data_IF_632995038139
#
_entry.id   IF_632995038139
#
_cell.length_a   1.000
_cell.length_b   1.000
_cell.length_c   1.000
_cell.angle_alpha   90.00
_cell.angle_beta   90.00
_cell.angle_gamma   90.00
#
_symmetry.space_group_name_H-M   'P 1'
#
loop_
_entity.id
_entity.type
_entity.pdbx_description
1 polymer ?
#
# COMPACT_ATOMS: atom_id res chain seq x y z
N UNK A 1 5.12 -31.24 15.97
CA UNK A 1 4.08 -30.27 15.43
C UNK A 1 4.11 -31.02 13.73
N UNK A 2 2.61 -30.72 13.35
CA UNK A 2 1.93 -31.57 12.46
C UNK A 2 2.38 -30.20 11.77
N UNK A 3 2.46 -31.17 9.86
CA UNK A 3 2.33 -30.40 9.11
C UNK A 3 1.10 -29.69 8.49
N UNK A 4 0.19 -30.27 9.40
CA UNK A 4 -1.18 -29.42 9.24
C UNK A 4 -0.87 -27.94 9.90
N UNK A 5 -0.33 -28.18 11.32
CA UNK A 5 -0.06 -26.17 11.70
C UNK A 5 0.71 -25.42 10.83
N UNK A 6 1.87 -26.01 9.82
CA UNK A 6 2.58 -25.55 8.87
C UNK A 6 1.79 -25.10 7.49
N UNK A 7 0.69 -25.59 7.14
CA UNK A 7 -0.05 -25.56 6.31
C UNK A 7 -0.95 -24.41 6.43
N UNK A 8 -1.62 -24.34 7.98
CA UNK A 8 -2.69 -23.51 8.22
C UNK A 8 -1.84 -21.52 8.58
N UNK A 9 -0.92 -21.95 8.77
CA UNK A 9 -0.45 -20.29 9.19
C UNK A 9 -0.16 -20.22 7.31
N UNK A 10 -0.36 -20.38 6.53
CA UNK A 10 0.43 -19.95 4.90
C UNK A 10 -1.25 -19.70 4.12
N UNK A 11 -2.07 -20.46 5.09
CA UNK A 11 -3.60 -19.98 4.13
C UNK A 11 -4.06 -18.43 4.06
N UNK A 12 -4.43 -18.17 3.09
CA UNK A 12 -5.28 -16.78 3.20
C UNK A 12 -6.48 -16.88 4.00
N UNK A 13 -7.07 -16.22 4.80
CA UNK A 13 -7.81 -15.81 5.45
C UNK A 13 -9.19 -15.96 4.25
N UNK A 14 -9.86 -16.77 4.23
CA UNK A 14 -11.17 -17.31 3.38
C UNK A 14 -12.02 -16.11 2.05
N UNK A 15 -12.00 -14.80 2.41
CA UNK A 15 -12.42 -14.10 2.13
C UNK A 15 -12.24 -11.99 2.65
N UNK A 16 -10.90 -12.34 1.66
CA UNK A 16 -10.57 -10.35 2.06
C UNK A 16 -11.14 -9.65 0.98
N UNK A 17 -11.42 -8.45 0.91
CA UNK A 17 -12.24 -8.01 0.48
C UNK A 17 -11.07 -6.27 0.06
N UNK A 18 -10.48 -5.81 -0.50
CA UNK A 18 -10.13 -4.74 -0.28
C UNK A 18 -11.36 -3.38 -0.91
N UNK A 19 -11.23 -2.49 -0.23
CA UNK A 19 -12.37 -1.62 -0.12
C UNK A 19 -11.41 -0.29 0.00
N UNK A 20 -12.19 1.07 -0.47
CA UNK A 20 -11.63 2.13 0.01
C UNK A 20 -12.08 2.54 1.58
N UNK A 21 -10.99 3.16 2.05
CA UNK A 21 -10.49 3.36 4.12
C UNK A 21 -11.64 4.74 3.62
N UNK A 22 -12.48 4.95 5.30
CA UNK A 22 -13.30 6.31 5.43
C UNK A 22 -12.54 6.56 6.92
N UNK A 23 -13.27 7.93 7.18
CA UNK A 23 -13.36 8.30 8.99
C UNK A 23 -13.60 7.00 9.92
N UNK A 24 -14.15 6.20 9.69
CA UNK A 24 -14.68 5.09 10.84
C UNK A 24 -13.67 3.69 10.91
N UNK A 25 -13.07 3.55 9.94
CA UNK A 25 -11.39 3.00 9.89
C UNK A 25 -10.08 3.46 10.71
N UNK A 26 -9.82 4.69 11.01
CA UNK A 26 -8.76 5.15 11.89
C UNK A 26 -8.34 4.70 12.75
N UNK A 27 -8.79 4.23 13.56
CA UNK A 27 -8.91 3.27 15.04
C UNK A 27 -8.11 1.83 14.28
N UNK A 28 -8.83 0.99 13.75
CA UNK A 28 -8.07 -0.04 13.25
C UNK A 28 -6.61 0.28 12.29
N UNK A 29 -6.58 1.06 11.71
CA UNK A 29 -5.60 1.52 10.61
C UNK A 29 -4.33 2.19 11.66
N UNK A 30 -4.62 2.66 13.06
CA UNK A 30 -3.87 3.06 13.59
C UNK A 30 -3.64 1.89 14.16
N UNK A 31 -4.05 0.88 14.25
CA UNK A 31 -3.43 -0.44 15.24
C UNK A 31 -2.24 -1.10 14.04
N UNK A 32 -2.57 -0.69 13.33
CA UNK A 32 -1.46 -1.49 12.14
C UNK A 32 -0.04 -0.76 11.87
N UNK A 33 0.14 0.54 12.52
CA UNK A 33 1.25 1.09 12.54
C UNK A 33 2.15 0.93 13.64
N UNK A 34 3.41 0.84 13.51
CA UNK A 34 4.39 0.83 14.37
C UNK A 34 4.88 1.71 15.57
N UNK A 35 4.15 2.52 15.43
CA UNK A 35 4.31 3.93 16.75
C UNK A 35 3.19 4.24 16.73
N UNK A 36 2.62 3.81 18.24
CA UNK A 36 1.53 3.67 18.63
C UNK A 36 1.00 5.30 19.06
N UNK A 37 1.98 6.42 19.36
CA UNK A 37 2.02 7.48 19.87
C UNK A 37 1.40 8.55 18.43
N UNK A 38 2.11 8.03 17.62
CA UNK A 38 1.61 8.80 16.85
C UNK A 38 0.87 8.35 15.48
N UNK A 39 0.31 7.37 15.48
CA UNK A 39 -0.39 6.62 14.54
C UNK A 39 -1.34 6.92 14.41
N UNK A 40 -2.45 7.49 15.62
CA UNK A 40 -3.89 7.82 14.73
C UNK A 40 -3.82 9.56 14.60
N UNK A 41 -2.64 9.96 14.80
CA UNK A 41 -2.16 11.34 14.25
C UNK A 41 -1.63 11.04 12.47
N UNK A 42 -1.23 10.31 12.25
CA UNK A 42 -0.82 9.86 11.01
C UNK A 42 -1.63 9.34 10.23
N UNK A 43 -2.51 8.31 10.21
CA UNK A 43 -3.91 7.97 10.02
C UNK A 43 -5.03 9.11 9.56
N UNK A 44 -5.12 10.06 10.21
CA UNK A 44 -5.70 11.31 10.14
C UNK A 44 -5.51 12.55 9.32
N UNK A 45 -3.94 12.39 8.86
CA UNK A 45 -3.58 13.12 8.08
C UNK A 45 -3.30 12.59 6.92
N UNK A 46 -3.55 11.33 7.01
CA UNK A 46 -3.32 10.80 5.42
C UNK A 46 -4.90 10.54 4.90
N UNK A 47 -5.93 10.80 5.92
CA UNK A 47 -7.32 10.70 5.40
C UNK A 47 -7.61 12.04 5.22
N UNK A 48 -7.07 13.39 5.40
CA UNK A 48 -7.48 14.70 5.23
C UNK A 48 -6.61 15.17 3.99
N UNK A 49 -5.23 14.61 4.24
CA UNK A 49 -4.69 15.54 2.85
C UNK A 49 -5.14 14.70 1.40
N UNK A 50 -5.47 16.25 0.52
CA UNK A 50 -6.25 16.07 -0.78
C UNK A 50 -4.77 14.83 -1.41
N UNK A 51 -5.83 14.34 -2.59
CA UNK A 51 -4.61 13.51 -3.45
C UNK A 51 -4.02 12.47 -2.91
N UNK A 52 -4.48 11.88 -1.59
CA UNK A 52 -4.30 10.48 -0.80
C UNK A 52 -5.70 10.09 -1.00
N UNK A 53 -5.00 8.49 -1.04
CA UNK A 53 -6.24 7.05 -0.89
C UNK A 53 -5.49 5.96 -0.10
N UNK A 54 -6.74 5.56 0.76
CA UNK A 54 -6.52 4.75 1.40
C UNK A 54 -7.50 3.54 1.00
N UNK A 55 -6.34 2.41 0.39
CA UNK A 55 -6.88 0.81 0.59
C UNK A 55 -6.78 0.19 1.53
N UNK A 56 -7.85 -0.84 1.55
CA UNK A 56 -7.91 -1.62 3.48
C UNK A 56 -8.38 -2.67 3.11
N UNK A 57 -7.51 -3.93 3.05
CA UNK A 57 -7.62 -5.29 3.19
C UNK A 57 -8.54 -5.78 4.40
N UNK A 58 -9.70 -6.47 4.25
CA UNK A 58 -10.80 -6.07 4.96
C UNK A 58 -10.85 -7.91 5.21
N UNK A 59 -11.13 -8.74 6.19
CA UNK A 59 -11.72 -9.60 6.23
C UNK A 59 -12.42 -10.06 7.49
N UNK A 60 -13.21 -11.16 7.79
CA UNK A 60 -14.01 -11.52 9.11
C UNK A 60 -13.56 -11.46 10.05
N UNK A 61 -11.78 -11.84 10.04
CA UNK A 61 -10.92 -11.08 11.14
C UNK A 61 -10.52 -9.62 11.03
N UNK A 62 -11.11 -8.90 10.59
CA UNK A 62 -10.86 -7.39 10.69
C UNK A 62 -10.27 -6.73 9.22
N UNK A 63 -9.56 -5.43 10.09
CA UNK A 63 -8.08 -5.17 9.04
C UNK A 63 -7.14 -5.43 8.98
N UNK A 64 -6.73 -6.13 7.75
CA UNK A 64 -5.53 -6.79 7.53
C UNK A 64 -4.70 -6.19 7.04
N UNK A 65 -4.47 -5.09 6.32
CA UNK A 65 -3.50 -4.20 5.57
C UNK A 65 -3.76 -2.55 5.30
N UNK A 66 -3.09 -2.03 4.90
CA UNK A 66 -3.92 -0.61 3.84
C UNK A 66 -2.74 -0.34 2.45
N UNK A 67 -2.87 0.17 1.87
CA UNK A 67 -2.21 0.83 0.97
C UNK A 67 -2.63 2.50 0.98
N UNK A 68 -1.46 3.02 1.30
CA UNK A 68 -1.14 4.36 0.49
C UNK A 68 -1.29 4.85 -0.30
N UNK A 69 -1.79 5.57 -1.02
CA UNK A 69 -1.85 5.95 -2.54
C UNK A 69 -1.52 7.39 -2.47
N UNK A 70 -0.64 8.34 -3.32
CA UNK A 70 -0.95 9.35 -3.40
C UNK A 70 -0.85 9.62 -5.07
N UNK A 71 -1.97 10.41 -5.40
CA UNK A 71 -2.01 10.64 -6.79
C UNK A 71 -1.33 11.83 -7.19
N UNK A 72 -0.93 12.28 -8.16
CA UNK A 72 -0.02 13.22 -9.03
C UNK A 72 -0.13 13.59 -10.08
N UNK A 73 -0.84 14.78 -10.50
CA UNK A 73 -0.62 15.18 -12.05
C UNK A 73 0.63 15.46 -12.52
N UNK A 74 1.08 15.16 -13.47
CA UNK A 74 2.48 15.64 -14.21
C UNK A 74 2.30 16.03 -15.33
N UNK A 75 2.69 17.38 -15.29
CA UNK A 75 2.78 18.20 -16.75
C UNK A 75 3.46 17.52 -17.39
N UNK A 76 3.26 17.09 -18.85
CA UNK A 76 3.91 16.93 -20.06
C UNK A 76 4.21 17.74 -21.30
N UNK A 77 5.41 18.20 -21.44
CA UNK A 77 5.46 18.97 -23.16
C UNK A 77 4.53 18.85 -24.09
N UNK A 78 3.84 19.86 -24.33
CA UNK A 78 3.23 20.13 -25.62
C UNK A 78 1.69 19.02 -25.63
N UNK A 79 1.40 18.43 -24.54
CA UNK A 79 0.39 17.64 -24.13
C UNK A 79 -0.60 17.85 -23.36
N UNK A 80 -1.41 16.99 -22.91
CA UNK A 80 -2.09 16.66 -21.77
C UNK A 80 -1.32 16.27 -20.13
N UNK A 81 -1.95 16.84 -19.59
CA UNK A 81 -1.62 16.09 -18.11
C UNK A 81 -1.43 14.68 -17.85
N UNK A 82 -0.28 14.16 -17.36
CA UNK A 82 -0.30 12.40 -16.97
C UNK A 82 -0.64 12.76 -15.47
N UNK A 83 -1.74 11.63 -15.17
CA UNK A 83 -1.48 11.11 -13.66
C UNK A 83 -1.08 9.80 -13.62
N UNK A 84 0.00 10.13 -12.16
CA UNK A 84 0.88 9.13 -11.52
C UNK A 84 0.42 8.79 -10.21
N UNK A 85 -0.25 7.71 -9.86
CA UNK A 85 0.14 6.91 -8.57
C UNK A 85 0.99 6.23 -7.98
N UNK A 86 1.57 6.97 -6.99
CA UNK A 86 2.72 6.49 -5.78
C UNK A 86 1.91 5.56 -4.58
N UNK A 87 2.63 4.77 -4.74
CA UNK A 87 2.24 3.46 -3.76
C UNK A 87 3.00 4.62 -2.33
N UNK A 88 2.72 4.94 -1.56
CA UNK A 88 3.85 5.58 -0.55
C UNK A 88 4.07 4.46 0.54
N UNK A 89 2.63 3.71 0.94
CA UNK A 89 2.99 2.93 2.26
C UNK A 89 2.28 1.76 2.08
N UNK A 90 2.71 0.65 2.37
CA UNK A 90 2.10 -0.90 2.11
C UNK A 90 2.01 -1.38 3.43
N UNK A 91 1.10 -1.67 4.21
CA UNK A 91 1.16 -1.95 5.96
C UNK A 91 0.29 -3.09 5.63
N UNK A 92 1.08 -4.12 6.21
CA UNK A 92 0.45 -6.04 6.75
C UNK A 92 0.59 -5.93 7.68
N UNK A 93 -0.67 -6.33 8.74
CA UNK A 93 -0.66 -7.25 9.99
C UNK A 93 0.50 -8.10 10.27
N UNK A 94 1.33 -7.78 11.30
CA UNK A 94 2.47 -8.60 11.59
C UNK A 94 2.53 -10.30 11.64
N UNK A 95 0.90 -10.69 12.17
CA UNK A 95 0.60 -12.10 12.00
C UNK A 95 0.37 -12.38 10.54
N UNK A 96 -0.02 -11.84 9.62
CA UNK A 96 -0.04 -11.90 8.28
C UNK A 96 0.56 -11.97 7.14
N UNK A 97 2.10 -11.30 7.48
CA UNK A 97 3.44 -10.80 6.69
C UNK A 97 3.64 -12.27 6.08
N UNK A 98 3.84 -12.46 5.16
CA UNK A 98 4.06 -13.12 4.01
C UNK A 98 3.31 -13.78 3.21
N UNK A 99 1.82 -13.81 3.98
CA UNK A 99 0.59 -14.45 3.66
C UNK A 99 -0.06 -13.47 2.04
N UNK A 100 1.05 -13.53 1.29
CA UNK A 100 0.11 -12.74 0.14
C UNK A 100 -0.99 -11.32 0.31
N UNK A 101 -1.26 -10.85 1.39
CA UNK A 101 -2.15 -9.58 1.64
C UNK A 101 -1.38 -8.39 1.05
N UNK A 102 -0.25 -8.46 1.26
CA UNK A 102 0.03 -7.05 0.65
C UNK A 102 0.34 -6.73 -1.05
N UNK A 103 0.34 -8.32 -1.31
CA UNK A 103 0.22 -8.55 -2.71
C UNK A 103 -1.30 -8.33 -3.56
N UNK A 104 -2.09 -8.61 -2.77
CA UNK A 104 -3.67 -7.91 -3.07
C UNK A 104 -3.66 -6.99 -2.92
N UNK A 105 -3.25 -6.33 -1.96
CA UNK A 105 -3.12 -4.34 -1.84
C UNK A 105 -2.65 -4.20 -2.72
N UNK A 106 -1.60 -4.61 -3.18
CA UNK A 106 -0.45 -4.15 -4.10
C UNK A 106 -1.86 -4.24 -5.38
N UNK A 107 -2.10 -5.05 -6.03
CA UNK A 107 -2.84 -5.38 -7.13
C UNK A 107 -4.17 -4.82 -7.32
N UNK A 108 -4.73 -4.27 -6.12
CA UNK A 108 -5.84 -3.45 -6.16
C UNK A 108 -5.41 -1.85 -6.09
N UNK A 109 -4.74 -1.68 -6.47
CA UNK A 109 -4.10 -0.80 -5.68
C UNK A 109 -3.61 -0.15 -7.30
N UNK A 110 -3.03 -1.19 -7.92
CA UNK A 110 -2.35 -1.23 -9.53
C UNK A 110 -4.03 -0.79 -10.59
N UNK A 111 -5.20 -2.01 -9.73
CA UNK A 111 -6.21 -1.83 -10.91
C UNK A 111 -6.85 -0.18 -10.73
N UNK A 112 -6.93 0.17 -9.39
CA UNK A 112 -7.59 1.55 -8.55
C UNK A 112 -7.05 2.37 -9.86
N UNK A 113 -5.54 2.33 -9.77
CA UNK A 113 -4.77 3.42 -10.78
C UNK A 113 -5.29 3.75 -11.64
N UNK A 114 -5.43 2.09 -12.72
CA UNK A 114 -5.90 1.95 -14.08
C UNK A 114 -6.73 2.45 -14.70
N UNK A 115 -8.07 2.56 -13.40
CA UNK A 115 -9.67 2.66 -13.57
C UNK A 115 -9.53 4.43 -13.22
N UNK A 116 -8.87 4.74 -13.13
CA UNK A 116 -8.50 6.16 -12.65
C UNK A 116 -7.96 6.63 -14.05
N UNK A 117 -7.09 6.04 -15.06
CA UNK A 117 -6.24 6.49 -16.37
C UNK A 117 -4.68 7.23 -16.04
N UNK A 118 -4.28 6.58 -14.96
CA UNK A 118 -3.26 6.83 -14.16
C UNK A 118 -2.46 5.97 -15.26
N UNK A 119 -1.22 6.94 -16.05
CA UNK A 119 -0.28 6.22 -16.91
C UNK A 119 1.22 5.80 -16.47
N UNK A 120 1.06 5.69 -15.01
CA UNK A 120 2.60 4.80 -13.96
C UNK A 120 1.99 4.54 -13.07
N UNK A 121 2.68 3.49 -12.14
CA UNK A 121 2.79 3.07 -10.60
C UNK A 121 3.75 3.25 -10.31
N UNK A 122 3.99 4.17 -9.51
CA UNK A 122 5.07 3.79 -8.54
C UNK A 122 5.41 3.25 -7.39
N UNK A 123 6.93 3.05 -6.95
CA UNK A 123 6.81 2.79 -5.68
C UNK A 123 8.21 3.70 -5.02
N UNK A 124 8.36 4.25 -4.05
CA UNK A 124 10.23 3.90 -3.81
C UNK A 124 10.46 3.20 -2.41
N UNK A 125 11.24 3.01 -2.66
CA UNK A 125 11.98 1.83 -1.87
C UNK A 125 13.43 2.04 -1.61
N UNK A 126 13.83 2.66 -0.29
CA UNK A 126 14.38 3.06 0.32
C UNK A 126 15.93 1.28 0.25
N UNK A 127 17.17 2.26 0.14
CA UNK A 127 18.25 1.86 -0.25
C UNK A 127 18.39 0.06 0.51
N UNK A 128 18.09 0.42 2.00
CA UNK A 128 18.39 -0.59 2.78
C UNK A 128 17.61 -1.54 2.93
N UNK A 129 16.18 -1.68 1.98
CA UNK A 129 15.02 -2.28 2.34
C UNK A 129 15.13 -3.18 0.80
N UNK A 130 15.32 -4.33 1.28
CA UNK A 130 15.24 -5.62 0.46
C UNK A 130 14.61 -6.29 0.06
N UNK A 131 14.08 -6.23 1.33
CA UNK A 131 12.37 -7.11 1.22
C UNK A 131 11.48 -6.51 0.32
N UNK A 132 11.50 -5.15 0.66
CA UNK A 132 10.57 -4.60 -0.08
C UNK A 132 10.57 -3.83 -1.42
N UNK A 133 12.17 -4.03 -2.09
CA UNK A 133 12.23 -3.54 -3.18
C UNK A 133 12.00 -5.64 -3.81
N UNK A 134 12.28 -6.28 -3.26
CA UNK A 134 11.89 -7.75 -3.79
C UNK A 134 10.23 -7.58 -4.34
N UNK A 135 9.59 -7.17 -3.31
CA UNK A 135 8.14 -7.72 -2.99
C UNK A 135 7.68 -7.16 -3.93
N UNK A 136 8.21 -5.27 -4.21
CA UNK A 136 7.88 -4.74 -5.59
C UNK A 136 8.44 -5.63 -7.13
N UNK A 137 9.82 -5.73 -7.24
CA UNK A 137 10.17 -6.33 -8.32
C UNK A 137 9.18 -7.92 -9.00
N UNK A 138 9.02 -8.40 -7.76
CA UNK A 138 8.46 -9.97 -8.21
C UNK A 138 7.01 -9.33 -8.70
N UNK A 139 6.42 -7.91 -8.25
CA UNK A 139 4.87 -7.92 -8.63
C UNK A 139 5.14 -7.67 -10.09
N UNK A 140 6.32 -6.93 -10.77
CA UNK A 140 6.77 -6.49 -11.91
C UNK A 140 7.37 -5.06 -12.24
N UNK A 141 7.36 -4.50 -10.97
CA UNK A 141 7.92 -3.32 -10.94
C UNK A 141 9.28 -3.31 -11.05
N UNK A 142 10.03 -2.47 -12.27
CA UNK A 142 11.61 -1.83 -12.01
C UNK A 142 11.81 -0.98 -12.05
N UNK A 143 13.05 -1.04 -11.55
CA UNK A 143 14.04 0.12 -11.65
C UNK A 143 13.54 1.11 -12.71
N UNK A 144 13.57 2.88 -12.54
CA UNK A 144 13.17 3.08 -13.61
C UNK A 144 13.64 4.32 -13.65
N UNK A 145 14.27 4.92 -12.39
CA UNK A 145 14.88 6.78 -12.13
C UNK A 145 15.82 6.72 -10.90
N UNK A 146 17.09 7.41 -11.05
CA UNK A 146 17.15 7.64 -9.94
C UNK A 146 16.52 8.98 -9.59
N UNK A 147 16.35 9.26 -7.91
CA UNK A 147 15.54 10.54 -7.53
C UNK A 147 16.83 11.06 -6.68
N UNK A 148 17.26 12.44 -6.57
CA UNK A 148 18.30 13.11 -5.91
C UNK A 148 17.39 13.99 -5.19
N UNK A 149 17.73 14.33 -3.90
CA UNK A 149 16.81 14.98 -3.22
C UNK A 149 17.82 15.80 -2.07
N UNK A 150 17.78 17.46 -1.98
CA UNK A 150 18.35 17.92 -1.33
C UNK A 150 17.15 18.58 -0.18
N UNK A 151 17.47 18.47 1.00
CA UNK A 151 17.23 18.75 2.23
C UNK A 151 17.36 20.45 2.31
N UNK A 152 15.78 21.43 2.31
CA UNK A 152 15.70 22.32 2.31
C UNK A 152 15.78 23.34 3.83
#
# INVERSE_FOLDING_TARGET
MSIIEAEDRTALPPSIRVRLAGPRDCTALAALLDDPAHAREQVLAWLETPGTTLLVAQSEFGVLGVAVLLTRIVPMPGATTHKVVEVDNLVVRADLRGRRVGRRLLAAAVEWSRQRRAVQVEAIVGDVNRDGRRFYENFGFAAANDRLVLAA
#
